data_IF_844343634987
#
_entry.id   IF_844343634987
#
_cell.length_a   1.000
_cell.length_b   1.000
_cell.length_c   1.000
_cell.angle_alpha   90.00
_cell.angle_beta   90.00
_cell.angle_gamma   90.00
#
_symmetry.space_group_name_H-M   'P 1'
#
loop_
_entity.id
_entity.type
_entity.pdbx_description
1 polymer ?
#
# COMPACT_ATOMS: atom_id res chain seq x y z
N UNK A 1 24.70 46.77 -19.20
CA UNK A 1 25.44 46.94 -17.97
C UNK A 1 24.27 46.81 -17.19
N UNK A 2 23.47 46.68 -15.95
CA UNK A 2 23.97 44.72 -15.76
C UNK A 2 22.44 44.23 -15.38
N UNK A 3 22.50 42.86 -15.77
CA UNK A 3 20.82 41.74 -14.81
C UNK A 3 22.04 40.89 -15.04
N UNK A 4 22.27 40.11 -13.87
CA UNK A 4 21.89 38.78 -13.56
C UNK A 4 22.77 38.79 -12.15
N UNK A 5 22.22 37.84 -11.27
CA UNK A 5 23.02 36.88 -10.08
C UNK A 5 22.21 37.58 -8.81
N UNK A 6 20.96 37.30 -8.54
CA UNK A 6 21.07 36.89 -7.40
C UNK A 6 19.84 35.47 -6.75
N UNK A 7 19.98 34.37 -7.66
CA UNK A 7 19.13 32.86 -7.39
C UNK A 7 20.04 31.67 -7.18
N UNK A 8 21.36 31.78 -6.81
CA UNK A 8 22.38 30.93 -6.98
C UNK A 8 22.10 30.33 -5.48
N UNK A 9 22.31 30.85 -4.61
CA UNK A 9 22.99 30.90 -3.56
C UNK A 9 22.02 29.60 -3.05
N UNK A 10 20.60 29.87 -2.96
CA UNK A 10 19.29 29.29 -1.58
C UNK A 10 19.04 27.71 -2.21
N UNK A 11 19.50 27.58 -3.50
CA UNK A 11 19.31 26.15 -4.32
C UNK A 11 20.01 25.36 -3.63
N UNK A 12 21.39 25.48 -3.63
CA UNK A 12 22.50 24.51 -3.33
C UNK A 12 22.37 23.53 -1.73
N UNK A 13 22.08 24.61 -0.70
CA UNK A 13 21.31 24.02 0.35
C UNK A 13 20.74 22.98 0.47
N UNK A 14 19.61 23.57 0.04
CA UNK A 14 18.05 22.63 -0.01
C UNK A 14 18.88 21.51 -0.91
N UNK A 15 19.48 21.61 -2.06
CA UNK A 15 19.71 20.17 -2.36
C UNK A 15 20.19 19.31 -1.98
N UNK A 16 21.43 19.77 -1.56
CA UNK A 16 22.22 19.13 -0.50
C UNK A 16 21.20 18.31 1.02
N UNK A 17 19.99 19.02 1.49
CA UNK A 17 19.78 18.87 2.75
C UNK A 17 18.86 17.21 1.84
N UNK A 18 18.15 17.45 0.86
CA UNK A 18 17.51 16.78 0.31
C UNK A 18 18.06 15.23 -0.26
N UNK A 19 19.07 15.59 -0.78
CA UNK A 19 20.39 14.46 -1.02
C UNK A 19 20.29 13.70 0.29
N UNK A 20 20.73 14.11 1.21
CA UNK A 20 21.17 13.63 2.41
C UNK A 20 19.76 12.66 2.97
N UNK A 21 18.59 13.40 3.20
CA UNK A 21 17.52 12.98 3.60
C UNK A 21 17.07 11.86 2.68
N UNK A 22 17.55 11.81 1.45
CA UNK A 22 16.94 10.46 0.57
C UNK A 22 18.27 10.19 -0.14
N UNK A 23 19.22 9.68 0.80
CA UNK A 23 20.17 8.68 0.42
C UNK A 23 20.11 7.58 -0.11
N UNK A 24 18.94 7.00 0.04
CA UNK A 24 18.69 5.62 0.19
C UNK A 24 17.82 5.65 -1.22
N UNK A 25 16.98 6.70 -1.34
CA UNK A 25 16.20 6.68 -2.94
C UNK A 25 16.83 6.71 -3.85
N UNK A 26 18.23 7.60 -3.69
CA UNK A 26 18.86 8.11 -4.52
C UNK A 26 19.88 7.10 -5.19
N UNK A 27 20.10 6.05 -4.29
CA UNK A 27 20.91 4.95 -4.59
C UNK A 27 20.31 4.06 -5.26
N UNK A 28 19.23 3.70 -4.74
CA UNK A 28 18.25 2.76 -5.75
C UNK A 28 18.19 3.18 -7.40
N UNK A 29 18.14 4.32 -7.08
CA UNK A 29 17.66 4.93 -8.58
C UNK A 29 19.19 4.75 -9.67
N UNK A 30 20.30 4.84 -8.46
CA UNK A 30 21.56 5.08 -9.51
C UNK A 30 22.06 3.62 -9.93
N UNK A 31 21.51 2.46 -8.64
CA UNK A 31 21.71 1.76 -9.20
C UNK A 31 21.16 0.63 -10.51
N UNK A 32 19.63 1.17 -10.57
CA UNK A 32 19.02 0.93 -11.83
C UNK A 32 19.32 1.30 -12.94
N UNK A 33 19.94 2.64 -12.94
CA UNK A 33 20.70 2.92 -13.97
C UNK A 33 21.63 2.58 -14.61
N UNK A 34 22.70 2.12 -13.00
CA UNK A 34 23.53 1.18 -13.67
C UNK A 34 23.80 -0.13 -14.41
N UNK A 35 22.32 -0.89 -13.63
CA UNK A 35 21.99 -1.88 -14.50
C UNK A 35 21.16 -1.70 -16.47
N UNK A 36 20.72 -0.72 -16.35
CA UNK A 36 20.13 -0.26 -17.38
C UNK A 36 20.64 -0.03 -18.57
N UNK A 37 22.34 0.66 -17.94
CA UNK A 37 23.08 1.30 -18.63
C UNK A 37 24.42 0.14 -18.76
N UNK A 38 24.75 -0.66 -17.74
CA UNK A 38 25.07 -1.66 -18.26
C UNK A 38 24.81 -3.22 -19.06
N UNK A 39 23.32 -3.40 -19.45
CA UNK A 39 22.33 -3.95 -20.19
C UNK A 39 22.50 -2.90 -22.04
N UNK A 40 23.06 -1.75 -21.67
CA UNK A 40 22.95 -1.14 -22.48
C UNK A 40 24.56 -0.86 -23.60
N UNK A 41 25.17 -0.67 -22.43
CA UNK A 41 26.76 -0.41 -22.59
C UNK A 41 26.88 -2.59 -23.37
N UNK A 42 26.37 -3.64 -22.24
CA UNK A 42 26.44 -4.52 -23.44
C UNK A 42 26.04 -5.12 -24.65
N UNK A 43 24.68 -4.42 -24.95
CA UNK A 43 24.47 -4.29 -26.29
C UNK A 43 25.10 -4.25 -27.66
N UNK A 44 25.89 -2.82 -27.16
CA UNK A 44 27.09 -2.72 -28.37
C UNK A 44 28.36 -3.47 -28.56
N UNK A 45 27.89 -4.50 -27.64
CA UNK A 45 29.21 -5.41 -27.84
C UNK A 45 29.02 -6.83 -27.87
N UNK A 46 28.22 -7.57 -28.35
CA UNK A 46 28.22 -8.89 -28.89
C UNK A 46 27.29 -9.67 -29.37
N UNK A 47 27.88 -9.88 -30.87
CA UNK A 47 27.07 -10.94 -31.55
C UNK A 47 28.01 -11.34 -31.98
N UNK A 48 28.27 -12.70 -32.07
CA UNK A 48 28.35 -14.05 -32.48
C UNK A 48 28.24 -15.66 -31.71
N UNK A 49 27.33 -16.42 -32.79
CA UNK A 49 26.22 -17.05 -32.39
C UNK A 49 27.55 -18.39 -32.16
N UNK A 50 28.03 -19.67 -31.39
CA UNK A 50 27.82 -21.09 -31.58
C UNK A 50 27.01 -21.94 -30.97
N UNK A 51 26.56 -22.98 -31.65
CA UNK A 51 25.97 -24.01 -30.81
C UNK A 51 27.47 -24.94 -30.27
N UNK A 52 26.79 -26.04 -28.77
CA UNK A 52 26.81 -27.15 -28.54
C UNK A 52 25.53 -27.89 -28.25
N UNK A 53 24.84 -28.83 -28.56
CA UNK A 53 24.33 -29.35 -27.56
C UNK A 53 24.82 -30.71 -27.36
N UNK A 54 25.29 -31.43 -25.70
CA UNK A 54 25.27 -32.57 -25.79
C UNK A 54 24.57 -32.88 -23.95
N UNK A 55 23.61 -33.53 -23.95
CA UNK A 55 23.27 -34.87 -23.88
C UNK A 55 22.00 -35.08 -23.45
N UNK A 56 21.34 -36.19 -24.53
CA UNK A 56 20.52 -37.57 -24.11
C UNK A 56 19.69 -37.91 -22.81
N UNK A 57 18.63 -37.51 -22.52
CA UNK A 57 17.62 -39.24 -22.37
C UNK A 57 16.62 -39.53 -23.68
N UNK A 58 16.35 -40.69 -23.63
CA UNK A 58 15.74 -41.54 -24.64
C UNK A 58 14.45 -41.74 -24.27
N UNK A 59 13.44 -41.58 -24.68
CA UNK A 59 12.51 -42.73 -25.03
C UNK A 59 11.63 -42.24 -25.83
N UNK A 60 11.59 -43.01 -27.40
CA UNK A 60 10.44 -43.65 -28.18
C UNK A 60 9.21 -44.15 -27.35
N UNK A 61 7.55 -43.24 -28.28
CA UNK A 61 6.71 -44.49 -28.82
C UNK A 61 5.68 -43.40 -29.59
N UNK A 62 5.93 -43.37 -31.20
CA UNK A 62 4.94 -43.10 -31.26
C UNK A 62 3.50 -44.12 -31.31
N UNK A 63 2.55 -43.71 -31.42
CA UNK A 63 1.33 -44.56 -32.35
C UNK A 63 0.26 -43.41 -32.77
N UNK A 64 0.18 -43.17 -34.08
CA UNK A 64 -0.80 -42.77 -34.46
C UNK A 64 -1.53 -43.08 -35.01
N UNK A 65 -3.10 -42.50 -35.66
CA UNK A 65 -4.30 -43.17 -36.19
C UNK A 65 -5.63 -42.95 -35.08
N UNK A 66 -6.82 -42.77 -36.46
CA UNK A 66 -7.37 -41.78 -36.94
C UNK A 66 -9.03 -41.96 -36.31
N UNK A 67 -9.06 -40.25 -36.52
CA UNK A 67 -10.61 -40.22 -37.50
C UNK A 67 -11.71 -41.12 -37.00
N UNK A 68 -13.41 -40.42 -36.55
CA UNK A 68 -14.20 -40.23 -36.74
C UNK A 68 -15.23 -38.95 -36.31
N UNK A 69 -16.03 -38.81 -37.52
CA UNK A 69 -16.57 -37.42 -37.60
C UNK A 69 -18.02 -37.03 -36.70
N UNK A 70 -18.56 -35.55 -36.65
CA UNK A 70 -19.90 -35.90 -36.82
C UNK A 70 -19.42 -34.12 -35.89
N UNK A 71 -19.96 -33.14 -36.93
CA UNK A 71 -20.97 -31.99 -36.95
C UNK A 71 -21.80 -31.13 -36.15
N UNK A 72 -21.92 -30.38 -35.42
CA UNK A 72 -22.49 -29.05 -35.88
C UNK A 72 -22.15 -27.99 -35.48
N UNK A 73 -22.06 -26.98 -35.94
CA UNK A 73 -22.08 -24.87 -35.48
C UNK A 73 -22.52 -24.74 -34.64
N UNK A 74 -22.34 -23.77 -34.24
CA UNK A 74 -23.01 -22.48 -34.09
C UNK A 74 -22.01 -21.42 -33.26
N UNK A 75 -20.87 -20.47 -33.46
CA UNK A 75 -20.77 -19.42 -33.31
C UNK A 75 -21.31 -17.99 -33.72
N UNK A 76 -21.38 -16.76 -33.62
CA UNK A 76 -19.92 -16.36 -32.64
C UNK A 76 -20.38 -15.49 -31.41
N UNK A 77 -19.09 -15.85 -30.62
CA UNK A 77 -18.73 -14.82 -30.37
C UNK A 77 -18.75 -13.42 -29.71
N UNK A 78 -19.11 -13.44 -28.24
CA UNK A 78 -17.32 -12.36 -27.79
C UNK A 78 -17.06 -12.57 -26.12
N UNK A 79 -16.31 -13.33 -25.19
CA UNK A 79 -15.73 -12.66 -24.57
C UNK A 79 -16.17 -12.23 -23.19
N UNK A 80 -16.17 -12.48 -22.15
CA UNK A 80 -14.77 -13.15 -21.31
C UNK A 80 -15.95 -13.46 -20.15
N UNK A 81 -15.21 -14.95 -19.45
CA UNK A 81 -15.24 -15.53 -18.06
C UNK A 81 -13.84 -15.28 -17.69
N UNK A 82 -13.71 -15.31 -16.65
CA UNK A 82 -12.77 -15.93 -15.37
C UNK A 82 -11.34 -16.29 -15.42
N UNK A 83 -10.55 -15.90 -14.42
CA UNK A 83 -9.92 -16.78 -13.60
C UNK A 83 -10.06 -16.28 -11.94
N UNK A 84 -10.18 -17.47 -11.47
CA UNK A 84 -10.10 -17.66 -9.99
C UNK A 84 -8.86 -18.66 -9.69
N UNK A 85 -7.59 -18.35 -9.05
CA UNK A 85 -6.88 -19.16 -8.33
C UNK A 85 -6.43 -18.52 -6.64
N UNK A 86 -6.93 -18.87 -5.81
CA UNK A 86 -6.39 -20.19 -4.89
C UNK A 86 -5.77 -19.91 -4.09
N UNK A 87 -5.77 -20.21 -2.25
CA UNK A 87 -5.89 -19.98 -1.43
C UNK A 87 -4.17 -20.16 -1.19
N UNK A 88 -3.57 -18.97 -0.93
CA UNK A 88 -2.59 -18.96 0.20
C UNK A 88 -2.65 -18.35 1.65
N UNK A 89 -2.86 -19.58 2.30
CA UNK A 89 -2.85 -19.51 3.27
C UNK A 89 -1.77 -18.48 4.39
N UNK A 90 -1.46 -17.45 4.32
CA UNK A 90 -0.68 -16.66 4.79
C UNK A 90 -1.53 -15.99 6.05
N UNK A 91 -0.92 -15.66 7.05
CA UNK A 91 -1.82 -14.63 7.99
C UNK A 91 -2.03 -13.78 7.17
N UNK A 92 -3.48 -13.13 7.51
CA UNK A 92 -3.88 -12.09 6.65
C UNK A 92 -3.14 -11.15 7.68
N UNK A 93 -1.87 -10.32 7.53
CA UNK A 93 -1.40 -8.94 8.03
C UNK A 93 -2.14 -8.12 8.55
N UNK A 94 -2.64 -7.67 9.22
CA UNK A 94 -4.26 -7.27 9.80
C UNK A 94 -4.09 -5.98 9.27
N UNK A 95 -2.41 -5.45 9.63
CA UNK A 95 -2.26 -4.19 9.18
C UNK A 95 -1.03 -3.79 8.78
N UNK A 96 -1.23 -3.01 7.65
CA UNK A 96 0.32 -2.52 6.45
C UNK A 96 0.39 -1.07 6.33
N UNK A 97 1.80 -0.53 6.69
CA UNK A 97 1.93 0.65 6.43
C UNK A 97 2.73 1.19 5.42
N UNK A 98 1.95 2.17 4.61
CA UNK A 98 2.79 2.54 3.35
C UNK A 98 3.13 4.04 4.09
N UNK A 99 3.75 4.82 3.11
CA UNK A 99 4.90 6.02 3.16
C UNK A 99 3.31 6.93 3.45
N UNK A 100 2.38 7.23 2.91
CA UNK A 100 0.95 8.07 3.35
C UNK A 100 0.09 6.96 3.98
N UNK A 101 0.09 6.70 3.87
CA UNK A 101 -1.75 5.87 4.84
C UNK A 101 -0.97 4.45 5.50
N UNK A 102 -1.96 3.83 6.35
CA UNK A 102 -2.64 2.60 6.93
C UNK A 102 -3.10 2.28 6.29
N UNK A 103 -3.40 0.99 6.15
CA UNK A 103 -3.97 0.07 4.63
C UNK A 103 -4.31 -0.84 6.18
N UNK A 104 -5.75 -1.11 6.61
CA UNK A 104 -6.14 -2.05 7.88
C UNK A 104 -7.05 -3.17 7.35
N UNK A 105 -7.16 -4.22 7.54
CA UNK A 105 -7.60 -5.32 7.07
C UNK A 105 -8.56 -6.22 8.24
N UNK A 106 -9.66 -6.29 7.91
CA UNK A 106 -10.88 -6.65 9.05
C UNK A 106 -10.38 -8.51 9.44
N UNK A 107 -10.55 -8.62 10.53
CA UNK A 107 -10.45 -9.96 10.61
C UNK A 107 -11.64 -10.13 11.41
N UNK A 108 -12.25 -11.45 12.34
CA UNK A 108 -13.53 -11.24 12.49
C UNK A 108 -13.68 -10.70 13.93
N UNK A 109 -14.89 -10.26 14.40
CA UNK A 109 -14.92 -9.48 14.81
C UNK A 109 -14.79 -7.78 15.20
N UNK A 110 -14.25 -7.85 14.11
CA UNK A 110 -13.64 -6.46 14.18
C UNK A 110 -14.77 -5.74 13.17
N UNK A 111 -14.92 -3.97 13.07
CA UNK A 111 -15.77 -3.47 12.38
C UNK A 111 -14.84 -2.06 12.23
N UNK A 112 -15.48 -1.40 11.18
CA UNK A 112 -14.99 -0.03 11.04
C UNK A 112 -14.50 0.77 12.16
N UNK A 113 -14.94 0.95 12.93
CA UNK A 113 -14.44 1.10 14.83
C UNK A 113 -13.05 0.86 14.91
N UNK A 114 -13.17 -0.50 14.94
CA UNK A 114 -12.26 -1.44 15.39
C UNK A 114 -10.53 -0.69 14.18
N UNK A 115 -10.82 -0.78 13.50
CA UNK A 115 -10.01 -0.29 11.84
C UNK A 115 -9.48 0.91 12.25
N UNK A 116 -10.21 1.92 11.96
CA UNK A 116 -9.55 3.72 12.67
C UNK A 116 -9.40 3.55 13.91
N UNK A 117 -9.21 2.35 15.14
CA UNK A 117 -8.40 2.31 16.42
C UNK A 117 -7.12 2.17 16.03
N UNK A 118 -6.98 1.27 15.25
CA UNK A 118 -5.66 0.68 14.60
C UNK A 118 -4.67 1.58 14.38
N UNK A 119 -5.55 2.15 12.83
CA UNK A 119 -4.61 2.98 12.23
C UNK A 119 -4.11 3.82 13.10
N UNK A 120 -5.16 4.62 14.11
CA UNK A 120 -4.39 6.00 15.16
C UNK A 120 -3.78 5.05 15.95
N UNK A 121 -3.41 4.04 16.59
CA UNK A 121 -2.62 3.56 17.74
C UNK A 121 -1.42 3.57 17.08
N UNK A 122 -1.18 2.88 15.71
CA UNK A 122 -0.22 2.82 14.26
C UNK A 122 0.28 4.40 14.49
N UNK A 123 -0.80 5.44 14.08
CA UNK A 123 0.45 6.72 13.77
C UNK A 123 0.70 7.73 15.22
N UNK A 124 0.11 7.10 16.39
CA UNK A 124 0.64 7.43 17.82
C UNK A 124 1.56 6.57 18.15
N UNK A 125 1.89 5.74 17.54
CA UNK A 125 3.47 5.03 18.00
C UNK A 125 4.38 5.56 17.74
N UNK A 126 4.36 6.22 16.04
CA UNK A 126 5.55 7.02 15.71
C UNK A 126 5.51 8.80 16.09
N UNK A 127 4.43 8.84 16.49
CA UNK A 127 4.05 10.17 16.91
C UNK A 127 3.03 10.57 18.10
N UNK A 128 3.43 10.15 19.14
CA UNK A 128 3.07 10.46 20.88
C UNK A 128 2.94 11.62 21.03
N UNK A 129 1.43 11.67 21.46
CA UNK A 129 1.02 12.84 21.68
C UNK A 129 0.12 12.61 23.26
N UNK A 130 0.63 13.03 24.18
CA UNK A 130 0.29 12.88 25.78
C UNK A 130 -1.03 13.63 25.78
N UNK A 131 -1.40 15.00 24.83
CA UNK A 131 -2.47 15.60 25.50
C UNK A 131 -3.84 14.96 24.91
N UNK A 132 -3.70 13.87 23.98
CA UNK A 132 -5.04 13.01 23.96
C UNK A 132 -5.48 11.94 25.00
N UNK A 133 -6.36 12.71 25.48
CA UNK A 133 -7.31 11.20 26.43
C UNK A 133 -7.94 10.77 25.59
N UNK A 134 -8.60 9.70 26.46
CA UNK A 134 -9.62 9.07 26.04
C UNK A 134 -10.69 9.46 24.92
N UNK A 135 -11.56 10.63 25.53
CA UNK A 135 -12.28 11.58 24.53
C UNK A 135 -11.93 12.01 23.60
N UNK A 136 -10.86 12.41 23.29
CA UNK A 136 -10.39 12.87 22.07
C UNK A 136 -10.30 12.15 20.77
N UNK A 137 -9.42 10.55 21.78
CA UNK A 137 -9.45 9.53 20.77
C UNK A 137 -10.94 8.72 20.33
N UNK A 138 -12.15 9.04 21.42
CA UNK A 138 -13.26 8.31 20.55
C UNK A 138 -13.38 9.33 19.38
N UNK A 139 -13.31 10.83 19.78
CA UNK A 139 -13.53 11.29 18.51
C UNK A 139 -12.80 11.08 17.24
N UNK A 140 -11.63 11.06 17.72
CA UNK A 140 -10.83 10.72 16.75
C UNK A 140 -11.50 9.44 15.62
N UNK A 141 -11.68 8.28 15.96
CA UNK A 141 -11.84 7.07 15.49
C UNK A 141 -13.32 7.32 15.28
N UNK A 142 -14.63 8.45 15.59
CA UNK A 142 -15.54 8.19 14.61
C UNK A 142 -15.14 9.14 13.98
N UNK A 143 -14.65 10.45 14.19
CA UNK A 143 -14.15 11.22 12.72
C UNK A 143 -13.61 10.14 11.34
N UNK A 144 -12.73 9.35 11.81
CA UNK A 144 -11.91 8.89 10.42
C UNK A 144 -12.67 7.61 9.94
N UNK A 145 -13.75 7.04 10.92
CA UNK A 145 -14.79 6.31 10.47
C UNK A 145 -16.03 6.83 9.60
N UNK A 146 -16.04 8.02 9.86
CA UNK A 146 -17.47 8.73 8.99
C UNK A 146 -16.72 9.13 7.82
N UNK A 147 -15.01 9.50 7.53
CA UNK A 147 -14.12 9.94 6.41
C UNK A 147 -13.68 9.10 5.30
N UNK A 148 -13.17 7.73 6.12
CA UNK A 148 -12.86 6.88 5.21
C UNK A 148 -13.69 6.01 3.94
N UNK A 149 -14.88 5.98 4.62
CA UNK A 149 -16.27 4.43 4.29
C UNK A 149 -17.48 4.76 4.64
N UNK A 150 -17.59 5.94 4.84
CA UNK A 150 -19.54 6.06 5.15
C UNK A 150 -20.04 5.23 4.84
N UNK A 151 -20.85 4.54 5.34
CA UNK A 151 -22.00 4.15 5.54
C UNK A 151 -21.33 2.18 4.79
N UNK A 152 -20.23 1.93 4.48
CA UNK A 152 -19.53 0.67 4.42
C UNK A 152 -19.87 -0.57 5.24
N UNK A 153 -20.11 -1.46 5.16
CA UNK A 153 -20.36 -2.65 5.99
C UNK A 153 -19.39 -3.76 5.95
N UNK A 154 -18.80 -3.67 7.22
CA UNK A 154 -16.87 -4.11 7.26
C UNK A 154 -17.40 -5.85 7.29
N UNK A 155 -16.64 -6.57 6.42
CA UNK A 155 -16.91 -7.99 6.83
C UNK A 155 -15.54 -8.41 6.84
N UNK A 156 -15.17 -9.49 7.42
CA UNK A 156 -14.05 -10.04 7.39
C UNK A 156 -13.39 -9.99 6.03
N UNK A 157 -11.89 -9.79 6.35
CA UNK A 157 -11.02 -9.65 4.70
C UNK A 157 -11.58 -8.13 4.58
N UNK A 158 -12.29 -7.20 4.22
CA UNK A 158 -12.77 -5.85 4.17
C UNK A 158 -11.50 -5.23 4.55
N UNK A 159 -10.84 -4.22 3.56
CA UNK A 159 -9.58 -3.85 3.85
C UNK A 159 -10.37 -2.26 3.95
N UNK A 160 -9.27 -1.04 4.47
CA UNK A 160 -9.74 0.10 4.83
C UNK A 160 -8.25 0.91 5.01
N UNK A 161 -8.23 1.66 4.16
CA UNK A 161 -7.01 2.82 3.90
C UNK A 161 -7.46 4.35 4.39
N UNK A 162 -6.22 4.51 5.87
CA UNK A 162 -6.24 5.76 6.58
C UNK A 162 -5.46 6.87 6.25
N UNK A 163 -5.54 7.48 5.51
CA UNK A 163 -4.11 8.60 5.24
C UNK A 163 -3.89 8.83 6.57
N UNK A 164 -2.18 9.27 6.25
CA UNK A 164 -1.61 9.77 7.57
C UNK A 164 -2.25 11.62 7.79
N UNK A 165 -2.13 12.08 6.66
CA UNK A 165 -3.09 13.37 6.68
C UNK A 165 -4.02 13.50 7.29
N UNK A 166 -5.25 12.20 7.33
CA UNK A 166 -6.60 12.43 7.43
C UNK A 166 -6.86 12.08 9.59
N UNK A 167 -5.70 11.37 9.98
CA UNK A 167 -5.31 11.32 10.92
C UNK A 167 -4.92 12.45 11.71
N UNK A 168 -3.59 12.92 11.15
CA UNK A 168 -3.69 14.65 11.42
C UNK A 168 -4.74 15.48 11.68
N UNK A 169 -5.18 15.56 10.72
CA UNK A 169 -6.68 16.68 10.49
C UNK A 169 -7.82 16.33 11.88
N UNK A 170 -7.81 14.48 11.67
CA UNK A 170 -8.58 14.34 12.82
C UNK A 170 -8.10 14.90 14.95
N UNK A 171 -6.92 14.24 14.88
CA UNK A 171 -5.97 14.63 15.97
C UNK A 171 -5.98 16.60 16.09
N UNK A 172 -6.27 17.33 15.32
CA UNK A 172 -6.30 18.73 15.22
C UNK A 172 -7.51 18.64 15.93
N UNK A 173 -8.53 18.02 14.78
CA UNK A 173 -9.96 18.82 15.16
C UNK A 173 -10.49 17.94 16.71
N UNK A 174 -9.68 17.20 17.16
CA UNK A 174 -9.99 16.70 18.37
C UNK A 174 -9.61 17.59 19.60
N UNK A 175 -8.37 18.18 19.17
CA UNK A 175 -7.71 19.34 20.22
C UNK A 175 -8.51 21.12 20.62
N UNK A 176 -9.62 20.59 19.78
CA UNK A 176 -10.62 22.17 19.47
C UNK A 176 -11.90 21.68 19.88
N UNK A 177 -11.81 20.71 20.85
CA UNK A 177 -13.25 20.32 21.54
C UNK A 177 -13.74 21.24 22.82
N UNK A 178 -14.67 21.42 22.78
CA UNK A 178 -14.73 21.77 24.55
C UNK A 178 -15.06 21.16 25.33
N UNK A 179 -14.85 21.62 26.24
CA UNK A 179 -15.40 21.10 27.71
C UNK A 179 -16.51 20.07 27.99
N UNK A 180 -17.67 20.50 27.06
CA UNK A 180 -18.83 20.39 27.13
C UNK A 180 -19.16 19.04 26.60
N UNK A 181 -18.50 19.45 24.61
CA UNK A 181 -18.17 18.07 24.14
C UNK A 181 -17.36 16.99 24.60
N UNK A 182 -16.10 17.03 25.40
CA UNK A 182 -15.56 16.05 26.00
C UNK A 182 -16.19 15.03 27.66
N UNK A 183 -17.03 15.97 27.67
CA UNK A 183 -17.72 15.59 29.09
C UNK A 183 -18.97 14.52 28.67
N UNK A 184 -19.43 14.79 26.94
CA UNK A 184 -20.57 14.04 26.16
C UNK A 184 -19.86 12.99 25.96
N UNK A 185 -18.28 12.59 25.07
CA UNK A 185 -17.55 12.11 24.96
C UNK A 185 -17.47 10.84 26.30
N UNK A 186 -17.14 11.40 27.71
CA UNK A 186 -16.73 10.74 28.71
C UNK A 186 -17.66 9.16 28.98
N UNK A 187 -18.96 9.33 28.16
CA UNK A 187 -19.81 8.70 28.55
C UNK A 187 -19.23 7.44 27.99
N UNK A 188 -18.71 7.56 26.64
CA UNK A 188 -18.02 6.31 25.48
C UNK A 188 -16.55 6.15 25.76
N UNK A 189 -15.87 6.59 26.74
CA UNK A 189 -14.32 6.74 26.96
C UNK A 189 -14.27 4.92 27.79
N UNK A 190 -15.83 5.21 28.92
CA UNK A 190 -15.58 3.67 29.76
C UNK A 190 -16.01 2.35 29.13
N UNK A 191 -16.67 2.82 27.47
CA UNK A 191 -16.66 0.76 26.91
C UNK A 191 -15.65 1.00 26.06
N UNK A 192 -14.02 1.60 25.92
CA UNK A 192 -12.92 1.75 25.36
C UNK A 192 -11.84 1.40 26.13
N UNK A 193 -11.84 0.86 27.26
CA UNK A 193 -10.48 0.63 28.38
C UNK A 193 -9.31 0.79 27.39
N UNK A 194 -9.25 0.37 26.05
CA UNK A 194 -7.84 0.31 25.17
C UNK A 194 -7.40 1.64 24.57
N UNK A 195 -8.05 1.98 24.98
CA UNK A 195 -7.79 3.97 24.89
C UNK A 195 -7.29 4.72 26.27
N UNK A 196 -7.99 4.42 27.37
CA UNK A 196 -7.30 5.34 28.50
C UNK A 196 -5.70 5.37 28.80
#
# INVERSE_FOLDING_TARGET
MEETNLNEEDSQGKAKQWIQDNLRIIISVIIVVLIAGGIYSYSNRTQAPTDEIMAEEDSENQITAENAEGIDLSSPEVIKTEDAQKTSETPVVASQETESSFIETAVAGNGATHLARRALANYLEKNPDSALTAEHKIYIEDYLRKNVSPGTRVTTGTTMEFSKDLIQDAITKSKTLTDKQLNNLKKYSVRVPSLS
#
